data_IF_744833145945
#
_entry.id   IF_744833145945
#
_cell.length_a   1.000
_cell.length_b   1.000
_cell.length_c   1.000
_cell.angle_alpha   90.00
_cell.angle_beta   90.00
_cell.angle_gamma   90.00
#
_symmetry.space_group_name_H-M   'P 1'
#
loop_
_entity.id
_entity.type
_entity.pdbx_description
1 polymer ?
#
# COMPACT_ATOMS: atom_id res chain seq x y z
N UNK A 1 -4.31 8.96 -3.68
CA UNK A 1 -3.37 8.36 -2.05
C UNK A 1 -2.18 7.63 -2.92
N UNK A 2 -0.78 8.22 -2.17
CA UNK A 2 0.06 7.28 -2.02
C UNK A 2 0.70 6.07 -2.05
N UNK A 3 1.13 5.31 -2.27
CA UNK A 3 1.42 4.03 -2.37
C UNK A 3 2.77 4.25 -1.42
N UNK A 4 3.15 3.89 -0.07
CA UNK A 4 4.39 4.07 0.54
C UNK A 4 5.43 2.34 0.22
N UNK A 5 4.61 1.35 0.68
CA UNK A 5 5.33 0.11 0.29
C UNK A 5 4.60 -0.76 0.56
N UNK A 6 5.14 -1.92 0.14
CA UNK A 6 4.39 -3.53 0.33
C UNK A 6 5.38 -4.12 0.77
N UNK A 7 4.48 -5.37 1.50
CA UNK A 7 5.60 -6.46 2.60
C UNK A 7 5.26 -8.28 2.10
N UNK A 8 5.35 -8.79 1.25
CA UNK A 8 4.71 -10.20 0.70
C UNK A 8 5.58 -10.93 2.25
N UNK A 9 4.48 -11.14 3.34
CA UNK A 9 5.28 -12.69 3.94
C UNK A 9 4.43 -13.78 3.97
N UNK A 10 4.78 -14.42 4.22
CA UNK A 10 4.50 -15.85 4.25
C UNK A 10 3.22 -16.41 5.08
N UNK A 11 3.30 -15.57 6.51
CA UNK A 11 2.50 -15.54 7.79
C UNK A 11 2.24 -14.05 7.66
N UNK A 12 1.19 -13.99 8.34
CA UNK A 12 0.50 -12.36 8.79
C UNK A 12 0.50 -12.54 10.27
N UNK A 13 1.66 -12.55 10.93
CA UNK A 13 1.74 -12.62 12.68
C UNK A 13 2.49 -11.23 13.27
N UNK A 14 1.82 -10.73 13.96
CA UNK A 14 2.74 -9.71 14.88
C UNK A 14 3.95 -9.55 15.10
N UNK A 15 4.80 -10.26 14.86
CA UNK A 15 6.48 -10.17 14.08
C UNK A 15 6.39 -9.17 13.03
N UNK A 16 5.91 -10.13 12.08
CA UNK A 16 6.10 -9.44 10.63
C UNK A 16 5.28 -7.85 10.61
N UNK A 17 4.37 -7.77 10.93
CA UNK A 17 3.34 -6.75 11.40
C UNK A 17 4.16 -5.57 11.87
N UNK A 18 4.97 -6.20 13.26
CA UNK A 18 6.12 -5.10 14.06
C UNK A 18 7.14 -4.92 13.22
N UNK A 19 7.61 -5.89 12.50
CA UNK A 19 8.78 -5.20 11.15
C UNK A 19 8.51 -4.48 10.37
N UNK A 20 7.28 -4.41 9.23
CA UNK A 20 6.45 -3.92 8.55
C UNK A 20 6.61 -2.91 8.87
N UNK A 21 5.89 -2.05 9.97
CA UNK A 21 5.63 -1.03 10.78
C UNK A 21 7.23 -0.01 10.93
N UNK A 22 7.93 -0.40 11.51
CA UNK A 22 9.13 -0.40 12.26
C UNK A 22 10.07 -0.08 10.53
N UNK A 23 10.01 -0.83 9.63
CA UNK A 23 10.25 -0.10 8.53
C UNK A 23 10.21 1.11 7.63
N UNK A 24 8.64 1.29 7.83
CA UNK A 24 7.98 2.59 7.03
C UNK A 24 8.22 3.77 8.27
N UNK A 25 8.56 3.48 9.58
CA UNK A 25 9.06 4.91 10.23
C UNK A 25 10.37 4.96 9.97
N UNK A 26 11.50 3.96 9.90
CA UNK A 26 12.72 4.59 9.29
C UNK A 26 13.26 4.94 8.08
N UNK A 27 11.73 4.58 7.36
CA UNK A 27 12.49 5.65 5.80
C UNK A 27 11.64 6.49 5.92
N UNK A 28 10.38 6.61 6.12
CA UNK A 28 9.26 8.37 5.73
C UNK A 28 9.30 8.61 7.23
N UNK A 29 9.75 8.65 8.00
CA UNK A 29 9.47 9.08 9.76
C UNK A 29 8.15 8.80 9.89
N UNK A 30 7.96 9.70 11.27
CA UNK A 30 7.19 9.18 12.39
C UNK A 30 5.55 10.07 11.12
N UNK A 31 4.82 8.93 11.46
CA UNK A 31 3.34 9.65 11.08
C UNK A 31 2.31 9.93 11.83
N UNK A 32 1.48 11.71 11.76
CA UNK A 32 0.89 12.34 12.69
C UNK A 32 -0.52 11.26 12.54
N UNK A 33 -0.84 10.44 11.62
CA UNK A 33 -1.53 9.81 12.01
C UNK A 33 -1.99 8.33 11.21
N UNK A 34 -1.75 7.19 11.83
CA UNK A 34 -1.36 5.77 11.49
C UNK A 34 -3.05 4.82 11.60
N UNK A 35 -3.12 4.83 10.16
CA UNK A 35 -4.66 4.06 9.99
C UNK A 35 -4.54 2.59 9.66
N UNK A 36 -5.31 1.80 10.63
CA UNK A 36 -4.74 -0.01 9.93
C UNK A 36 -6.24 -0.53 10.26
N UNK A 37 -6.63 -1.86 9.81
CA UNK A 37 -7.46 -2.38 9.81
C UNK A 37 -8.04 -2.68 11.60
N UNK A 38 -8.59 -3.76 11.60
CA UNK A 38 -8.69 -4.29 12.75
C UNK A 38 -8.37 -5.13 13.62
N UNK A 39 -7.70 -5.66 12.75
CA UNK A 39 -5.99 -7.25 13.17
C UNK A 39 -5.40 -6.59 14.09
N UNK A 40 -5.85 -7.90 15.08
CA UNK A 40 -5.00 -7.71 16.77
C UNK A 40 -3.64 -8.18 16.44
N UNK A 41 -2.93 -8.54 15.43
CA UNK A 41 -1.62 -8.40 15.14
C UNK A 41 -0.73 -7.01 14.74
N UNK A 42 -2.38 -5.95 14.22
CA UNK A 42 -1.52 -5.10 13.64
C UNK A 42 -1.51 -3.85 14.98
N UNK A 43 -2.17 -4.21 16.01
CA UNK A 43 -2.47 -3.38 17.32
C UNK A 43 -1.66 -3.80 18.16
N UNK A 44 -1.25 -5.20 18.44
CA UNK A 44 0.07 -5.44 19.07
C UNK A 44 1.31 -4.97 18.61
N UNK A 45 1.50 -5.25 17.59
CA UNK A 45 2.70 -4.53 16.51
C UNK A 45 2.67 -2.92 17.23
N UNK A 46 1.61 -2.26 16.91
CA UNK A 46 2.04 -0.20 17.70
C UNK A 46 1.84 -0.45 18.79
N UNK A 47 1.30 -1.25 19.65
CA UNK A 47 1.67 -0.78 21.27
C UNK A 47 3.14 -1.30 21.34
N UNK A 48 3.56 -2.25 20.85
CA UNK A 48 5.01 -2.66 21.25
C UNK A 48 6.08 -1.51 20.42
N UNK A 49 5.83 -0.89 18.99
CA UNK A 49 6.58 0.11 18.76
C UNK A 49 6.40 1.23 19.10
N UNK A 50 5.39 1.70 19.81
CA UNK A 50 5.18 2.88 21.16
C UNK A 50 6.12 2.55 22.02
N UNK A 51 6.02 1.33 23.01
CA UNK A 51 7.17 1.07 23.58
C UNK A 51 8.71 1.28 23.06
N UNK A 52 9.07 0.81 21.80
CA UNK A 52 10.39 0.91 21.40
C UNK A 52 10.23 2.55 21.09
N UNK A 53 9.82 3.57 21.25
CA UNK A 53 9.75 5.00 20.73
C UNK A 53 9.70 5.10 19.33
N UNK A 54 9.37 4.51 18.68
CA UNK A 54 8.96 4.49 17.29
C UNK A 54 7.77 5.31 16.73
N UNK A 55 7.03 5.28 17.59
CA UNK A 55 5.80 6.08 17.53
C UNK A 55 4.96 6.79 19.00
N UNK A 56 6.03 7.84 18.79
CA UNK A 56 5.90 8.67 20.28
C UNK A 56 4.34 9.68 20.01
N UNK A 57 4.41 10.19 19.09
CA UNK A 57 3.18 11.25 18.62
C UNK A 57 2.18 10.86 17.41
N UNK A 58 1.93 9.53 17.29
CA UNK A 58 1.22 9.14 16.40
C UNK A 58 -0.06 8.84 16.79
N UNK A 59 -1.25 9.38 16.04
CA UNK A 59 -2.54 9.05 16.45
C UNK A 59 -2.65 7.49 15.65
N UNK A 60 -3.26 6.57 16.21
CA UNK A 60 -3.92 5.23 15.72
C UNK A 60 -5.21 5.10 15.54
N UNK A 61 -5.26 4.53 14.34
CA UNK A 61 -7.30 5.20 13.85
C UNK A 61 -7.91 3.94 13.65
N UNK A 62 -8.91 3.25 13.62
CA UNK A 62 -9.26 2.49 13.11
C UNK A 62 -10.84 2.46 11.90
N UNK A 63 -10.87 3.22 11.53
CA UNK A 63 -12.42 3.76 10.90
C UNK A 63 -12.60 3.32 9.60
N UNK A 64 -13.77 2.44 9.95
CA UNK A 64 -14.13 2.31 8.68
C UNK A 64 -13.96 2.32 7.44
N UNK A 65 -14.22 3.84 7.01
CA UNK A 65 -14.62 4.89 5.99
C UNK A 65 -12.66 4.78 5.32
N UNK A 66 -11.62 5.25 6.21
CA UNK A 66 -10.47 5.20 5.88
C UNK A 66 -9.81 3.68 5.76
N UNK A 67 -10.30 2.72 6.19
CA UNK A 67 -10.26 1.58 6.07
C UNK A 67 -10.72 1.02 4.71
N UNK A 68 -11.57 2.01 3.83
CA UNK A 68 -11.91 1.63 2.66
C UNK A 68 -11.19 2.12 0.96
N UNK A 69 -10.42 3.32 1.57
CA UNK A 69 -9.29 3.82 1.10
C UNK A 69 -7.97 2.72 0.89
N UNK A 70 -7.64 2.07 2.27
CA UNK A 70 -6.83 1.20 2.04
C UNK A 70 -6.83 0.10 1.18
N UNK A 71 -8.34 -0.60 1.38
CA UNK A 71 -8.81 -1.29 0.63
C UNK A 71 -8.88 -1.19 -1.10
N UNK A 72 -9.29 0.25 -1.58
CA UNK A 72 -9.09 0.75 -2.71
C UNK A 72 -7.54 0.52 -3.19
N UNK A 73 -6.77 1.01 -3.03
CA UNK A 73 -5.55 0.99 -2.88
C UNK A 73 -4.92 -0.71 -3.06
N UNK A 74 -5.78 -1.64 -2.46
CA UNK A 74 -5.05 -3.24 -2.65
C UNK A 74 -5.82 -3.86 -3.94
N UNK A 75 -6.88 -3.33 -4.46
CA UNK A 75 -8.04 -3.93 -5.32
C UNK A 75 -7.19 -4.44 -7.02
N UNK A 76 -5.91 -3.61 -7.30
CA UNK A 76 -5.51 -3.49 -8.60
C UNK A 76 -4.37 -5.06 -8.24
N UNK A 77 -4.21 -5.40 -7.03
CA UNK A 77 -3.38 -6.28 -7.12
C UNK A 77 -4.04 -7.21 -6.77
N UNK A 78 -5.30 -7.17 -6.11
CA UNK A 78 -6.43 -8.33 -5.84
C UNK A 78 -7.09 -8.85 -6.85
N UNK A 79 -7.30 -8.13 -7.73
CA UNK A 79 -7.77 -8.52 -9.80
C UNK A 79 -6.72 -9.35 -10.16
N UNK A 80 -5.52 -9.02 -9.70
CA UNK A 80 -4.73 -9.92 -11.06
C UNK A 80 -4.39 -11.04 -9.93
N UNK A 81 -4.58 -11.24 -9.00
CA UNK A 81 -4.38 -12.42 -7.66
C UNK A 81 -5.74 -13.57 -8.31
N UNK A 82 -6.47 -13.08 -8.07
CA UNK A 82 -7.78 -13.63 -8.40
C UNK A 82 -8.10 -14.72 -9.80
N UNK A 83 -7.52 -13.50 -10.32
CA UNK A 83 -7.05 -13.89 -12.34
C UNK A 83 -6.39 -14.91 -12.26
N UNK A 84 -5.32 -15.47 -11.48
CA UNK A 84 -3.85 -16.20 -11.48
C UNK A 84 -3.95 -17.43 -10.69
N UNK A 85 -3.64 -18.51 -10.99
CA UNK A 85 -3.84 -19.64 -10.53
C UNK A 85 -2.25 -19.52 -8.99
N UNK A 86 -2.37 -18.52 -8.92
CA UNK A 86 -0.96 -17.90 -7.35
C UNK A 86 -0.19 -18.42 -8.45
N UNK A 87 1.04 -18.13 -7.03
CA UNK A 87 2.30 -18.08 -7.48
C UNK A 87 3.20 -19.13 -6.77
N UNK A 88 3.67 -20.39 -7.42
CA UNK A 88 4.12 -21.20 -6.64
C UNK A 88 5.59 -21.28 -6.02
N UNK A 89 6.20 -20.23 -5.75
CA UNK A 89 7.02 -19.27 -5.15
C UNK A 89 7.08 -17.86 -4.30
N UNK A 90 7.15 -17.57 -3.31
CA UNK A 90 7.17 -16.30 -2.67
C UNK A 90 8.61 -15.34 -3.44
N UNK A 91 9.29 -15.63 -3.85
CA UNK A 91 10.13 -15.04 -5.10
C UNK A 91 9.55 -14.25 -5.98
N UNK A 92 8.77 -15.51 -6.74
CA UNK A 92 8.06 -15.11 -7.98
C UNK A 92 6.51 -14.56 -7.36
N UNK A 93 5.94 -14.32 -6.59
CA UNK A 93 5.16 -13.77 -6.25
C UNK A 93 5.76 -11.87 -6.04
N UNK A 94 7.03 -12.05 -5.11
CA UNK A 94 7.49 -10.75 -5.25
C UNK A 94 7.91 -9.83 -5.81
N UNK A 95 8.24 -10.56 -6.86
CA UNK A 95 8.90 -9.79 -7.89
C UNK A 95 7.48 -9.67 -8.96
N UNK A 96 6.56 -10.11 -8.91
CA UNK A 96 4.95 -9.58 -9.66
C UNK A 96 4.25 -8.48 -9.29
N UNK A 97 5.04 -8.98 -7.81
CA UNK A 97 3.66 -7.29 -6.70
C UNK A 97 4.81 -6.27 -7.13
N UNK A 98 6.05 -6.48 -7.30
CA UNK A 98 6.59 -5.31 -7.59
C UNK A 98 6.83 -4.56 -8.79
N UNK A 99 6.55 -5.79 -9.87
CA UNK A 99 6.31 -5.42 -11.44
C UNK A 99 4.94 -4.52 -11.37
N UNK A 100 4.27 -4.98 -10.54
CA UNK A 100 2.46 -3.71 -10.54
C UNK A 100 2.46 -2.90 -9.63
N UNK A 101 2.98 -2.57 -8.84
CA UNK A 101 3.45 -1.42 -8.09
C UNK A 101 3.99 -0.35 -8.96
N UNK A 102 5.30 -0.73 -9.50
CA UNK A 102 5.92 0.15 -10.39
C UNK A 102 4.99 0.59 -11.55
N UNK A 103 4.51 -0.24 -12.50
CA UNK A 103 3.21 0.31 -13.07
C UNK A 103 2.51 1.18 -12.80
N UNK A 104 1.60 0.98 -11.56
CA UNK A 104 0.79 2.22 -11.02
C UNK A 104 1.51 2.84 -10.42
N UNK A 105 2.96 3.25 -9.61
CA UNK A 105 3.39 4.06 -9.35
C UNK A 105 3.39 5.05 -10.53
N UNK A 106 4.02 4.55 -11.79
CA UNK A 106 4.10 5.10 -12.96
C UNK A 106 2.50 5.99 -13.23
N UNK A 107 1.66 4.91 -13.21
CA UNK A 107 0.45 5.58 -13.45
C UNK A 107 -0.07 6.79 -12.90
N UNK A 108 0.06 6.94 -11.52
CA UNK A 108 -0.13 7.82 -10.08
C UNK A 108 0.08 8.88 -10.63
N UNK A 109 1.64 8.98 -10.71
CA UNK A 109 2.96 9.84 -11.36
C UNK A 109 2.17 10.84 -12.59
N UNK A 110 2.14 10.04 -13.37
CA UNK A 110 1.31 10.49 -14.67
C UNK A 110 -0.10 10.72 -14.88
N UNK A 111 -0.87 10.89 -13.67
CA UNK A 111 -1.92 11.22 -13.53
C UNK A 111 -2.11 12.56 -12.91
N UNK A 112 -0.95 12.39 -11.52
CA UNK A 112 -0.45 13.43 -10.67
C UNK A 112 -0.21 14.67 -11.64
N UNK A 113 1.07 14.36 -12.49
CA UNK A 113 1.40 15.34 -13.48
C UNK A 113 0.53 15.87 -14.65
N UNK A 114 -0.18 15.17 -15.17
CA UNK A 114 -1.77 15.77 -16.00
C UNK A 114 -2.60 16.54 -15.32
N UNK A 115 -2.77 16.77 -13.94
CA UNK A 115 -3.54 18.18 -13.84
C UNK A 115 -3.12 19.27 -13.98
N UNK A 116 -2.14 19.18 -14.31
CA UNK A 116 -1.54 20.45 -15.37
C UNK A 116 -1.68 20.45 -16.67
N UNK A 117 -1.96 19.04 -17.65
CA UNK A 117 -1.78 18.90 -18.83
C UNK A 117 -3.25 18.58 -19.33
N UNK A 118 -4.10 19.08 -20.50
CA UNK A 118 -4.85 19.20 -20.99
C UNK A 118 -4.70 17.71 -22.53
N UNK A 119 -4.72 16.61 -21.51
CA UNK A 119 -4.00 15.64 -22.59
C UNK A 119 -4.88 14.40 -21.86
N UNK A 120 -6.48 14.26 -22.50
CA UNK A 120 -6.78 13.27 -22.73
C UNK A 120 -6.65 12.23 -23.64
N UNK A 121 -6.24 10.97 -23.45
CA UNK A 121 -6.47 9.58 -24.23
C UNK A 121 -7.47 9.69 -25.49
N UNK A 122 -8.82 9.86 -24.73
CA UNK A 122 -10.14 10.01 -25.37
C UNK A 122 -9.90 11.07 -26.35
N UNK A 123 -9.35 12.13 -26.14
CA UNK A 123 -9.89 13.26 -27.14
C UNK A 123 -8.83 13.00 -28.64
N UNK A 124 -7.68 12.12 -28.36
CA UNK A 124 -6.48 11.81 -29.16
C UNK A 124 -7.63 10.45 -30.16
N UNK A 125 -7.86 9.66 -29.48
CA UNK A 125 -8.53 8.47 -30.29
C UNK A 125 -9.54 9.08 -31.12
N UNK A 126 -10.55 10.06 -30.83
CA UNK A 126 -12.03 10.43 -31.60
C UNK A 126 -10.74 11.58 -32.91
N UNK A 127 -9.78 11.35 -32.85
CA UNK A 127 -9.23 12.10 -33.79
C UNK A 127 -8.53 11.53 -34.79
N UNK A 128 -8.93 9.60 -34.91
CA UNK A 128 -8.23 8.80 -35.56
C UNK A 128 -9.28 7.90 -36.20
N UNK A 129 -10.37 8.61 -36.18
CA UNK A 129 -11.78 8.11 -36.48
C UNK A 129 -12.36 9.34 -37.58
#
# INVERSE_FOLDING_TARGET
GHTLDFQLRKTRNHQAAYAFMKRLVKHFGEPSVLTTDKAPALLCAFKKLQKDDYYTHTKHCTIKHRNNLIEQDHRHVKRRFVKSAGFQTLRHASRTIKGIETIQAIYKQRRNLQTNFVFSVYNELQKLV
#
